data_IF_101918959063
#
_entry.id   IF_101918959063
#
_cell.length_a   1.000
_cell.length_b   1.000
_cell.length_c   1.000
_cell.angle_alpha   90.00
_cell.angle_beta   90.00
_cell.angle_gamma   90.00
#
_symmetry.space_group_name_H-M   'P 1'
#
loop_
_entity.id
_entity.type
_entity.pdbx_description
1 polymer ?
#
# COMPACT_ATOMS: atom_id res chain seq x y z
N UNK A 1 -18.83 24.44 -5.97
CA UNK A 1 -18.31 23.96 -4.37
C UNK A 1 -17.18 22.91 -4.80
N UNK A 2 -16.04 23.22 -5.44
CA UNK A 2 -15.24 22.53 -6.36
C UNK A 2 -13.93 22.68 -5.22
N UNK A 3 -13.44 22.22 -4.43
CA UNK A 3 -12.25 22.39 -3.34
C UNK A 3 -11.84 21.16 -2.87
N UNK A 4 -12.17 19.94 -2.94
CA UNK A 4 -11.78 18.67 -2.50
C UNK A 4 -10.32 17.87 -3.18
N UNK A 5 -10.12 18.28 -4.26
CA UNK A 5 -9.12 17.87 -5.36
C UNK A 5 -8.29 17.93 -4.67
N UNK A 6 -7.33 18.57 -3.17
CA UNK A 6 -6.41 18.28 -2.58
C UNK A 6 -5.57 17.12 -2.63
N UNK A 7 -5.34 16.28 -3.74
CA UNK A 7 -4.66 14.99 -3.57
C UNK A 7 -3.74 14.56 -2.54
N UNK A 8 -4.00 14.43 -1.30
CA UNK A 8 -2.98 14.25 -0.52
C UNK A 8 -2.23 13.30 -1.33
N UNK A 9 -0.99 12.89 -1.09
CA UNK A 9 -0.03 12.12 -1.23
C UNK A 9 -0.14 10.98 -0.46
N UNK A 10 0.03 11.17 0.76
CA UNK A 10 -0.35 10.71 1.52
C UNK A 10 -1.79 9.40 1.81
N UNK A 11 -2.63 10.07 1.66
CA UNK A 11 -3.73 9.54 1.78
C UNK A 11 -3.59 8.46 0.63
N UNK A 12 -2.97 8.54 -0.73
CA UNK A 12 -2.83 8.01 -2.26
C UNK A 12 -2.11 6.62 -1.42
N UNK A 13 -1.24 6.87 -1.26
CA UNK A 13 0.03 6.16 -0.55
C UNK A 13 -0.68 5.11 0.49
N UNK A 14 -1.52 5.64 1.38
CA UNK A 14 -2.38 4.83 2.36
C UNK A 14 -3.23 3.63 2.08
N UNK A 15 -4.19 4.41 0.55
CA UNK A 15 -4.63 3.42 -0.53
C UNK A 15 -4.49 2.26 -0.96
N UNK A 16 -2.93 2.57 -1.38
CA UNK A 16 -2.01 1.65 -2.17
C UNK A 16 -1.76 0.43 -1.13
N UNK A 17 -1.01 1.22 -0.12
CA UNK A 17 -0.66 0.17 0.80
C UNK A 17 -1.82 -0.83 1.43
N UNK A 18 -2.59 -0.52 1.82
CA UNK A 18 -3.90 -1.15 2.20
C UNK A 18 -4.10 -2.35 1.10
N UNK A 19 -4.17 -2.13 -0.48
CA UNK A 19 -4.77 -2.68 -1.52
C UNK A 19 -3.54 -3.80 -1.44
N UNK A 20 -2.28 -3.46 -1.63
CA UNK A 20 -0.71 -4.12 -1.76
C UNK A 20 -1.37 -5.08 -0.45
N UNK A 21 -1.47 -5.21 0.67
CA UNK A 21 -1.66 -5.92 2.19
C UNK A 21 -2.93 -6.85 1.89
N UNK A 22 -4.14 -6.39 1.15
CA UNK A 22 -5.43 -6.92 0.84
C UNK A 22 -4.44 -7.80 -0.27
N UNK A 23 -4.45 -7.67 -1.27
CA UNK A 23 -3.94 -8.74 -1.93
C UNK A 23 -2.50 -9.67 -1.43
N UNK A 24 -1.74 -9.40 -0.70
CA UNK A 24 -0.61 -10.34 0.41
C UNK A 24 -1.46 -11.26 0.78
N UNK A 25 -2.42 -10.45 1.60
CA UNK A 25 -3.70 -11.57 2.58
C UNK A 25 -4.12 -12.88 1.64
N UNK A 26 -4.83 -12.37 0.27
CA UNK A 26 -5.27 -13.28 -0.92
C UNK A 26 -4.01 -14.27 -1.04
N UNK A 27 -2.99 -14.11 -1.84
CA UNK A 27 -2.06 -14.74 -1.89
C UNK A 27 -1.62 -15.46 -0.61
N UNK A 28 -1.39 -15.04 0.38
CA UNK A 28 -0.68 -15.83 1.47
C UNK A 28 -2.28 -16.98 1.75
N UNK A 29 -3.35 -16.35 1.75
CA UNK A 29 -4.68 -17.68 1.87
C UNK A 29 -4.69 -18.90 0.53
N UNK A 30 -3.86 -18.52 -0.39
CA UNK A 30 -3.72 -19.11 -1.67
C UNK A 30 -2.27 -20.20 -1.23
N UNK A 31 -1.81 -19.88 -0.36
CA UNK A 31 -0.21 -20.84 -0.86
C UNK A 31 0.76 -20.32 -1.69
N UNK A 32 0.60 -19.13 -1.87
CA UNK A 32 1.41 -18.45 -3.09
C UNK A 32 2.47 -17.31 -2.83
N UNK A 33 3.60 -17.87 -1.73
CA UNK A 33 4.39 -17.73 -0.91
C UNK A 33 5.88 -16.95 -1.79
N UNK A 34 5.69 -16.94 -2.60
CA UNK A 34 6.78 -16.20 -3.76
C UNK A 34 5.99 -14.76 -4.08
N UNK A 35 4.73 -14.96 -4.88
CA UNK A 35 4.10 -13.94 -4.83
C UNK A 35 3.79 -12.60 -3.71
N UNK A 36 3.61 -13.55 -2.26
CA UNK A 36 3.34 -13.05 -0.85
C UNK A 36 4.43 -11.86 -0.77
N UNK A 37 5.64 -12.78 -0.95
CA UNK A 37 6.93 -12.20 -0.25
C UNK A 37 6.82 -10.95 -1.41
N UNK A 38 6.72 -10.78 -2.77
CA UNK A 38 7.02 -9.79 -3.53
C UNK A 38 5.98 -8.70 -3.52
N UNK A 39 4.68 -8.63 -2.67
CA UNK A 39 3.68 -8.05 -2.85
C UNK A 39 3.92 -7.43 -1.38
N UNK A 40 4.27 -8.09 -0.68
CA UNK A 40 4.83 -7.75 0.76
C UNK A 40 6.00 -6.76 0.62
N UNK A 41 6.58 -6.77 -0.27
CA UNK A 41 7.95 -5.68 -0.58
C UNK A 41 7.55 -4.73 -1.09
N UNK A 42 6.62 -4.86 -1.87
CA UNK A 42 6.12 -3.38 -2.65
C UNK A 42 5.39 -2.57 -1.43
N UNK A 43 4.83 -3.36 -0.40
CA UNK A 43 4.09 -2.95 0.63
C UNK A 43 5.20 -1.90 1.65
N UNK A 44 5.81 -2.66 1.78
CA UNK A 44 6.88 -2.03 2.61
C UNK A 44 7.45 -1.28 2.09
N UNK A 45 7.76 -0.63 0.39
CA UNK A 45 8.45 0.33 -0.04
C UNK A 45 6.96 1.41 0.09
N UNK A 46 6.16 0.89 0.04
CA UNK A 46 4.68 1.98 -0.11
C UNK A 46 4.62 2.77 1.50
N UNK A 47 4.83 1.80 2.55
CA UNK A 47 4.52 2.18 3.69
C UNK A 47 6.39 3.43 4.20
N UNK A 48 7.34 2.91 3.66
CA UNK A 48 8.05 3.90 4.11
C UNK A 48 8.05 5.30 3.21
N UNK A 49 7.77 5.26 2.07
CA UNK A 49 7.14 6.29 1.61
C UNK A 49 6.05 6.91 2.53
N UNK A 50 5.38 6.78 3.01
CA UNK A 50 4.00 6.78 3.95
C UNK A 50 5.34 7.66 4.99
N UNK A 51 5.71 6.79 5.73
CA UNK A 51 6.23 7.11 7.17
C UNK A 51 7.29 8.51 7.02
N UNK A 52 8.36 8.83 5.40
CA UNK A 52 8.73 9.79 4.74
C UNK A 52 7.78 11.30 4.90
N UNK A 53 6.45 11.45 4.42
CA UNK A 53 5.71 11.94 4.58
C UNK A 53 5.01 11.93 5.54
N UNK A 54 5.07 11.52 6.95
CA UNK A 54 4.59 11.71 7.89
C UNK A 54 5.44 11.84 9.13
N UNK A 55 7.00 12.20 8.31
CA UNK A 55 8.22 12.85 9.19
C UNK A 55 7.89 14.23 9.12
#
# INVERSE_FOLDING_TARGET
>A
MFGFLKKDPLKQLKKEYAELTEQAMHLQRNGDIEAYSNVMSQAESVYKQIQELEA
#
